data_IF_618174018720
#
_entry.id   IF_618174018720
#
_cell.length_a   1.000
_cell.length_b   1.000
_cell.length_c   1.000
_cell.angle_alpha   90.00
_cell.angle_beta   90.00
_cell.angle_gamma   90.00
#
_symmetry.space_group_name_H-M   'P 1'
#
loop_
_entity.id
_entity.type
_entity.pdbx_description
1 polymer ?
#
# COMPACT_ATOMS: atom_id res chain seq x y z
N UNK A 1 -40.75 19.69 -14.22
CA UNK A 1 -39.76 20.23 -14.41
C UNK A 1 -38.68 18.64 -15.01
N UNK A 2 -38.38 18.84 -16.31
CA UNK A 2 -37.73 17.71 -17.39
C UNK A 2 -36.91 17.22 -17.01
N UNK A 3 -37.18 15.64 -17.34
CA UNK A 3 -35.76 14.74 -16.97
C UNK A 3 -34.62 15.24 -18.17
N UNK A 4 -35.51 15.45 -19.51
CA UNK A 4 -34.77 15.64 -20.12
C UNK A 4 -33.47 16.56 -20.82
N UNK A 5 -33.31 18.03 -19.70
CA UNK A 5 -32.48 18.34 -19.29
C UNK A 5 -31.02 18.67 -18.92
N UNK A 6 -31.50 17.03 -18.08
CA UNK A 6 -30.32 16.57 -17.36
C UNK A 6 -29.35 15.52 -18.55
N UNK A 7 -29.65 14.82 -18.87
CA UNK A 7 -29.51 14.28 -20.27
C UNK A 7 -28.56 15.13 -21.49
N UNK A 8 -28.44 16.27 -21.87
CA UNK A 8 -28.41 17.33 -22.86
C UNK A 8 -26.87 17.85 -21.53
N UNK A 9 -27.03 18.14 -20.48
CA UNK A 9 -25.70 19.10 -19.73
C UNK A 9 -24.73 17.79 -19.22
N UNK A 10 -25.04 16.69 -18.96
CA UNK A 10 -24.32 15.36 -19.25
C UNK A 10 -23.34 15.12 -19.97
N UNK A 11 -24.12 15.42 -21.68
CA UNK A 11 -23.38 15.14 -22.52
C UNK A 11 -22.50 16.19 -23.35
N UNK A 12 -22.71 17.49 -22.90
CA UNK A 12 -21.98 18.34 -23.38
C UNK A 12 -20.74 19.12 -21.87
N UNK A 13 -21.00 18.07 -20.98
CA UNK A 13 -19.81 18.26 -20.24
C UNK A 13 -18.56 16.96 -20.12
N UNK A 14 -19.07 16.17 -20.49
CA UNK A 14 -18.42 14.90 -21.57
C UNK A 14 -17.64 15.51 -22.78
N UNK A 15 -18.15 16.07 -23.55
CA UNK A 15 -17.59 16.59 -24.72
C UNK A 15 -16.33 17.70 -24.65
N UNK A 16 -16.91 18.85 -23.76
CA UNK A 16 -16.41 20.12 -22.83
C UNK A 16 -14.66 19.08 -22.50
N UNK A 17 -14.73 18.64 -21.74
CA UNK A 17 -13.78 17.86 -20.98
C UNK A 17 -12.77 16.97 -21.97
N UNK A 18 -13.52 15.92 -22.98
CA UNK A 18 -12.61 15.31 -23.81
C UNK A 18 -11.82 15.93 -24.49
N UNK A 19 -12.41 17.48 -25.28
CA UNK A 19 -12.27 18.50 -26.42
C UNK A 19 -11.13 19.07 -25.60
N UNK A 20 -11.15 19.46 -24.00
CA UNK A 20 -9.98 20.77 -23.42
C UNK A 20 -8.50 19.03 -23.07
N UNK A 21 -9.15 17.74 -22.85
CA UNK A 21 -8.03 16.82 -22.28
C UNK A 21 -7.22 17.09 -24.01
N UNK A 22 -7.73 16.75 -25.03
CA UNK A 22 -6.87 16.74 -26.11
C UNK A 22 -5.89 17.49 -26.61
N UNK A 23 -6.51 19.05 -26.04
CA UNK A 23 -5.58 20.35 -26.78
C UNK A 23 -4.16 20.44 -25.81
N UNK A 24 -4.42 19.76 -24.41
CA UNK A 24 -3.44 19.63 -23.45
C UNK A 24 -2.32 18.55 -23.80
N UNK A 25 -2.47 17.53 -24.70
CA UNK A 25 -1.70 15.91 -24.73
C UNK A 25 -0.39 16.53 -26.27
N UNK A 26 -0.42 17.61 -27.02
CA UNK A 26 0.40 17.35 -27.83
C UNK A 26 1.64 18.19 -28.16
N UNK A 27 2.23 18.61 -26.58
CA UNK A 27 3.71 19.09 -26.44
C UNK A 27 4.42 18.70 -25.51
N UNK A 28 5.59 17.68 -25.80
CA UNK A 28 6.29 17.43 -24.98
C UNK A 28 7.64 18.37 -24.74
N UNK A 29 7.24 19.20 -23.99
CA UNK A 29 7.99 19.93 -23.11
C UNK A 29 8.46 19.67 -21.95
N UNK A 30 9.60 19.67 -21.04
CA UNK A 30 10.11 19.24 -20.31
C UNK A 30 9.30 19.42 -19.35
N UNK A 31 8.87 18.68 -18.40
CA UNK A 31 7.79 18.56 -17.03
C UNK A 31 6.23 18.63 -17.24
N UNK A 32 5.95 18.58 -18.71
CA UNK A 32 4.43 18.29 -19.05
C UNK A 32 4.05 16.93 -18.69
N UNK A 33 2.70 16.23 -18.41
CA UNK A 33 2.42 15.08 -18.08
C UNK A 33 1.89 14.49 -19.29
N UNK A 34 2.98 13.06 -19.12
CA UNK A 34 2.67 12.16 -20.78
C UNK A 34 1.61 11.77 -20.88
N UNK A 35 0.80 12.10 -19.70
CA UNK A 35 -0.86 11.90 -19.53
C UNK A 35 -1.36 12.45 -18.57
N UNK A 36 -2.91 12.38 -18.72
CA UNK A 36 -4.03 13.06 -18.21
C UNK A 36 -4.94 12.30 -17.53
N UNK A 37 -4.77 11.39 -16.09
CA UNK A 37 -5.95 10.66 -15.62
C UNK A 37 -7.55 11.46 -15.58
N UNK A 38 -8.25 10.88 -16.00
CA UNK A 38 -9.59 11.89 -15.46
C UNK A 38 -10.32 10.99 -14.10
N UNK A 39 -9.90 9.71 -13.67
CA UNK A 39 -10.20 9.36 -12.57
C UNK A 39 -9.30 7.78 -12.19
N UNK A 40 -9.16 7.52 -10.81
CA UNK A 40 -8.93 6.38 -10.10
C UNK A 40 -9.48 5.43 -9.81
N UNK A 41 -10.88 5.70 -10.36
CA UNK A 41 -11.56 4.90 -9.47
C UNK A 41 -11.75 3.95 -10.14
N UNK A 42 -11.74 2.47 -10.11
CA UNK A 42 -12.44 0.85 -11.56
C UNK A 42 -13.12 1.35 -12.24
N UNK A 43 -14.77 1.58 -11.69
CA UNK A 43 -16.12 1.40 -12.13
C UNK A 43 -16.01 2.56 -13.00
N UNK A 44 -15.18 3.72 -12.99
CA UNK A 44 -15.44 4.88 -13.80
C UNK A 44 -14.14 4.68 -15.13
N UNK A 45 -13.45 3.97 -15.18
CA UNK A 45 -11.94 3.89 -16.05
C UNK A 45 -12.50 4.17 -17.62
N UNK A 46 -11.75 5.26 -18.00
CA UNK A 46 -12.22 5.08 -19.66
C UNK A 46 -10.90 4.78 -20.54
N UNK A 47 -11.01 4.65 -21.69
CA UNK A 47 -10.36 4.00 -22.68
C UNK A 47 -9.19 5.15 -22.47
N UNK A 48 -9.30 6.30 -22.40
CA UNK A 48 -8.06 7.22 -22.19
C UNK A 48 -7.09 7.02 -21.20
N UNK A 49 -7.80 6.42 -20.21
CA UNK A 49 -7.10 6.76 -18.89
C UNK A 49 -5.86 5.45 -18.53
N UNK A 50 -6.34 4.64 -19.78
CA UNK A 50 -5.24 3.33 -20.11
C UNK A 50 -4.13 3.99 -20.50
N UNK A 51 -2.75 3.17 -19.97
CA UNK A 51 -1.74 4.46 -20.05
C UNK A 51 -0.63 3.24 -20.68
N UNK A 52 0.08 3.01 -21.87
CA UNK A 52 1.37 2.30 -21.38
C UNK A 52 2.52 3.08 -20.64
N UNK A 53 3.38 2.15 -20.09
CA UNK A 53 4.47 3.11 -18.78
C UNK A 53 5.85 2.25 -19.53
N UNK A 54 5.49 1.09 -20.24
CA UNK A 54 6.49 -0.10 -20.46
C UNK A 54 7.72 0.67 -21.39
N UNK A 55 8.93 0.15 -20.26
CA UNK A 55 10.55 0.49 -20.59
C UNK A 55 11.05 2.32 -20.18
N UNK A 56 9.88 2.36 -19.72
CA UNK A 56 9.90 4.49 -19.22
C UNK A 56 10.66 3.88 -17.75
N UNK A 57 11.74 4.85 -17.11
CA UNK A 57 12.10 5.10 -16.11
C UNK A 57 11.02 5.64 -15.15
N UNK A 58 10.35 7.07 -15.44
CA UNK A 58 10.12 7.82 -14.95
C UNK A 58 8.51 8.57 -15.71
N UNK A 59 7.54 7.82 -16.13
CA UNK A 59 6.88 8.35 -16.93
C UNK A 59 5.77 9.44 -15.68
N UNK A 60 5.81 10.26 -16.32
CA UNK A 60 4.94 11.42 -15.61
C UNK A 60 3.22 11.21 -16.07
N UNK A 61 2.61 11.48 -14.95
CA UNK A 61 1.03 11.49 -15.00
C UNK A 61 0.45 12.89 -14.58
N UNK A 62 -0.82 13.12 -14.44
CA UNK A 62 -1.11 14.32 -14.36
C UNK A 62 -2.88 13.91 -13.84
N UNK A 63 -3.45 14.07 -13.12
CA UNK A 63 -4.84 13.97 -12.59
C UNK A 63 -6.04 14.94 -13.09
N UNK A 64 -7.14 14.79 -13.24
CA UNK A 64 -8.05 15.76 -13.38
C UNK A 64 -8.78 15.92 -11.79
N UNK A 65 -8.99 17.19 -11.22
CA UNK A 65 -9.11 18.30 -11.82
C UNK A 65 -7.70 18.95 -11.23
N UNK A 66 -7.06 18.52 -10.86
CA UNK A 66 -5.90 18.91 -10.36
C UNK A 66 -4.43 19.09 -11.95
N UNK A 67 -4.60 19.79 -12.94
CA UNK A 67 -4.18 20.00 -14.22
C UNK A 67 -3.03 20.46 -14.02
N UNK A 68 -2.32 20.98 -13.44
CA UNK A 68 -1.16 21.77 -13.17
C UNK A 68 0.01 21.00 -12.53
N UNK A 69 -0.60 19.74 -11.30
CA UNK A 69 0.82 18.88 -10.90
C UNK A 69 1.20 17.32 -11.80
N UNK A 70 2.45 17.30 -12.19
CA UNK A 70 3.04 16.41 -12.65
C UNK A 70 3.82 15.24 -11.59
N UNK A 71 3.00 14.36 -11.67
CA UNK A 71 3.95 13.50 -10.73
C UNK A 71 4.57 12.33 -11.63
N UNK A 72 6.13 12.16 -11.55
CA UNK A 72 6.70 10.64 -11.47
C UNK A 72 6.34 9.59 -11.16
N UNK A 73 6.14 8.53 -11.75
CA UNK A 73 6.09 7.17 -11.66
C UNK A 73 7.41 6.83 -11.24
N UNK A 74 7.75 5.90 -10.31
CA UNK A 74 9.42 5.00 -10.55
C UNK A 74 9.05 3.54 -10.02
N UNK A 75 9.94 3.13 -11.12
CA UNK A 75 10.21 1.28 -10.53
C UNK A 75 11.05 1.51 -9.98
N UNK A 76 10.88 0.39 -8.22
CA UNK A 76 12.44 1.03 -7.68
C UNK A 76 12.47 -0.79 -7.07
N UNK A 77 13.39 -1.29 -7.41
CA UNK A 77 13.95 -2.11 -6.55
C UNK A 77 14.61 -2.00 -5.32
N UNK A 78 13.36 -2.15 -4.34
CA UNK A 78 13.81 -1.28 -2.45
C UNK A 78 13.87 0.15 -2.85
N UNK A 79 13.98 0.63 -1.35
CA UNK A 79 13.52 1.82 -1.07
C UNK A 79 14.56 2.61 -1.24
N UNK A 80 15.86 2.77 -1.42
CA UNK A 80 17.35 3.21 -1.72
C UNK A 80 18.09 3.28 -3.09
N UNK A 81 17.23 2.55 -4.40
CA UNK A 81 17.76 2.39 -5.31
C UNK A 81 17.05 2.62 -6.92
N UNK A 82 17.67 3.28 -7.50
CA UNK A 82 18.14 3.83 -8.93
C UNK A 82 17.02 3.53 -9.39
N UNK A 83 15.57 4.51 -9.78
CA UNK A 83 14.31 3.86 -10.60
C UNK A 83 15.47 3.28 -12.07
N UNK A 84 14.67 1.69 -11.51
CA UNK A 84 14.93 1.04 -12.90
C UNK A 84 13.72 1.58 -13.80
N UNK A 85 13.95 0.43 -15.18
CA UNK A 85 12.78 0.50 -16.03
C UNK A 85 11.89 -0.08 -15.94
N UNK A 86 10.25 0.50 -16.18
CA UNK A 86 8.73 -0.50 -15.38
C UNK A 86 9.33 -2.09 -17.20
N UNK A 87 8.87 -2.69 -16.41
CA UNK A 87 8.82 -3.82 -17.26
C UNK A 87 8.12 -3.84 -18.72
N UNK A 88 8.75 -4.59 -19.88
CA UNK A 88 8.03 -4.42 -20.88
C UNK A 88 6.14 -5.15 -20.49
N UNK A 89 5.37 -4.85 -21.56
CA UNK A 89 4.48 -4.92 -21.75
C UNK A 89 3.43 -4.38 -19.97
N UNK A 90 3.56 -3.53 -19.73
CA UNK A 90 3.38 -2.42 -18.73
C UNK A 90 2.10 -1.55 -19.30
N UNK A 91 0.73 -1.67 -19.57
CA UNK A 91 -0.15 -1.12 -20.14
C UNK A 91 -1.21 -1.73 -19.03
N UNK A 92 -1.72 -0.16 -18.37
CA UNK A 92 -2.89 -0.41 -17.99
C UNK A 92 -3.38 1.02 -16.98
N UNK A 93 -3.76 0.42 -16.01
CA UNK A 93 -4.39 1.88 -15.21
C UNK A 93 -3.89 1.86 -13.68
N UNK A 94 -4.26 3.47 -13.45
CA UNK A 94 -3.78 3.75 -12.18
C UNK A 94 -5.38 3.63 -10.97
N UNK A 95 -4.92 3.22 -10.17
CA UNK A 95 -6.49 2.91 -9.51
C UNK A 95 -6.35 3.05 -8.11
N UNK A 96 -7.32 3.46 -7.35
CA UNK A 96 -7.51 3.68 -5.89
C UNK A 96 -7.38 2.05 -5.19
N UNK A 97 -6.76 1.71 -4.36
CA UNK A 97 -6.74 0.79 -2.93
C UNK A 97 -6.99 1.49 -1.95
N UNK A 98 -8.48 0.38 -1.41
CA UNK A 98 -8.34 0.44 -0.05
C UNK A 98 -8.30 -1.07 0.26
N UNK A 99 -7.45 -1.43 1.50
CA UNK A 99 -7.06 -3.04 1.38
C UNK A 99 -8.04 -3.35 1.92
N UNK A 100 -9.82 -3.20 2.60
CA UNK A 100 -10.57 -2.82 3.44
C UNK A 100 -11.55 -2.12 3.95
N UNK A 101 -13.17 -2.64 4.21
CA UNK A 101 -13.87 -1.16 4.63
C UNK A 101 -13.44 -0.26 6.27
N UNK A 102 -13.06 -1.29 6.82
CA UNK A 102 -12.34 -0.82 8.13
C UNK A 102 -10.83 -0.19 8.01
N UNK A 103 -10.28 -0.17 6.82
CA UNK A 103 -8.77 0.02 6.97
C UNK A 103 -8.78 1.29 6.70
N UNK A 104 -7.40 1.75 8.37
CA UNK A 104 -7.46 3.01 8.41
C UNK A 104 -6.98 4.09 7.10
N UNK A 105 -7.29 4.84 7.18
CA UNK A 105 -6.70 5.99 5.37
C UNK A 105 -5.67 5.98 5.79
N UNK A 106 -4.68 5.71 6.22
CA UNK A 106 -3.35 5.79 6.39
C UNK A 106 -2.64 4.66 5.52
N UNK A 107 -3.25 3.61 5.30
CA UNK A 107 -3.36 2.32 4.28
C UNK A 107 -3.69 2.66 3.18
N UNK A 108 -4.61 3.63 2.72
CA UNK A 108 -4.56 3.70 0.87
C UNK A 108 -3.51 4.24 -0.09
N UNK A 109 -3.96 3.17 -0.63
CA UNK A 109 -2.46 3.71 -1.95
C UNK A 109 -3.74 3.66 -3.29
N UNK A 110 -2.42 4.60 -4.50
CA UNK A 110 -2.54 4.02 -5.86
C UNK A 110 -1.89 2.90 -5.73
N UNK A 111 -2.76 2.23 -7.07
CA UNK A 111 -1.90 0.83 -7.66
C UNK A 111 -1.72 0.74 -8.87
N UNK A 112 -1.21 0.47 -9.94
CA UNK A 112 -0.59 0.24 -11.38
C UNK A 112 -1.58 -1.27 -11.34
N UNK A 113 -2.56 -1.24 -12.38
CA UNK A 113 -3.33 -2.65 -13.09
C UNK A 113 -2.77 -2.63 -14.32
N UNK A 114 -2.48 -3.96 -14.72
CA UNK A 114 -2.10 -4.21 -16.13
C UNK A 114 -3.48 -4.34 -16.67
N UNK A 115 -3.70 -4.05 -17.52
CA UNK A 115 -5.09 -4.46 -18.67
C UNK A 115 -4.54 -4.53 -19.93
N UNK A 116 -5.48 -5.05 -20.46
CA UNK A 116 -5.37 -4.81 -22.21
C UNK A 116 -6.35 -3.55 -22.86
N UNK A 117 -7.42 -3.46 -21.79
CA UNK A 117 -8.72 -2.45 -22.10
C UNK A 117 -9.41 -1.83 -21.39
N UNK A 118 -9.80 -0.44 -21.30
CA UNK A 118 -11.16 -0.09 -20.17
C UNK A 118 -11.94 -1.02 -19.68
N UNK A 119 -12.82 -1.84 -20.53
CA UNK A 119 -13.52 -2.65 -20.24
C UNK A 119 -13.18 -3.70 -19.31
N UNK A 120 -12.08 -4.21 -19.49
CA UNK A 120 -11.19 -5.29 -18.76
C UNK A 120 -11.28 -4.70 -17.49
N UNK A 121 -10.27 -3.43 -17.22
CA UNK A 121 -10.57 -2.77 -16.27
C UNK A 121 -11.85 -2.21 -15.13
N UNK A 122 -12.81 -1.87 -15.87
CA UNK A 122 -14.03 -1.74 -15.23
C UNK A 122 -14.70 -2.85 -14.78
N UNK A 123 -14.46 -4.51 -15.23
CA UNK A 123 -15.14 -5.48 -14.74
C UNK A 123 -14.05 -6.37 -13.44
N UNK A 124 -13.02 -5.18 -13.41
CA UNK A 124 -12.07 -5.39 -11.86
C UNK A 124 -11.07 -6.61 -12.64
N UNK A 125 -11.22 -7.31 -14.17
CA UNK A 125 -10.11 -8.23 -14.70
C UNK A 125 -8.49 -7.35 -14.22
N UNK A 126 -7.70 -8.10 -15.44
CA UNK A 126 -6.24 -7.37 -15.32
C UNK A 126 -5.28 -8.06 -14.30
N UNK A 127 -4.18 -7.53 -14.18
CA UNK A 127 -3.31 -8.46 -12.44
C UNK A 127 -2.37 -7.06 -12.50
N UNK A 128 -2.16 -6.82 -11.03
CA UNK A 128 -1.25 -5.77 -10.16
C UNK A 128 -0.12 -5.92 -11.29
N UNK A 129 0.62 -4.79 -11.22
CA UNK A 129 1.79 -4.82 -11.51
C UNK A 129 3.02 -5.01 -10.17
N UNK A 130 3.16 -5.93 -10.18
CA UNK A 130 4.51 -6.18 -9.00
C UNK A 130 5.76 -5.13 -8.96
N UNK A 131 6.12 -5.19 -8.02
CA UNK A 131 7.58 -4.76 -7.47
C UNK A 131 8.30 -5.65 -8.00
N UNK A 132 10.06 -5.01 -8.00
CA UNK A 132 10.87 -6.10 -8.83
C UNK A 132 10.99 -7.33 -8.04
N UNK A 133 10.99 -7.07 -6.85
CA UNK A 133 10.83 -8.24 -5.75
C UNK A 133 9.82 -9.12 -6.04
N UNK A 134 8.45 -9.11 -6.65
CA UNK A 134 7.96 -10.02 -7.32
C UNK A 134 6.72 -10.52 -5.98
N UNK A 135 7.01 -9.45 -4.93
CA UNK A 135 6.17 -10.31 -3.71
C UNK A 135 5.03 -8.68 -3.87
N UNK A 136 5.15 -7.94 -3.42
CA UNK A 136 4.43 -6.43 -3.48
C UNK A 136 3.63 -6.42 -4.91
N UNK A 137 2.44 -5.80 -4.57
CA UNK A 137 2.41 -4.62 -5.73
C UNK A 137 3.02 -3.51 -5.52
N UNK A 138 3.33 -3.06 -6.93
CA UNK A 138 3.63 -1.61 -6.97
C UNK A 138 2.42 -0.85 -6.75
N UNK A 139 3.15 0.25 -6.02
CA UNK A 139 1.84 1.42 -5.00
C UNK A 139 2.69 2.54 -4.89
N UNK A 140 1.84 3.47 -4.62
CA UNK A 140 2.26 4.85 -4.40
C UNK A 140 1.56 5.13 -2.64
N UNK A 141 1.61 5.62 -1.94
CA UNK A 141 1.20 5.52 -0.21
C UNK A 141 0.25 7.14 -0.47
N UNK A 142 -0.60 7.32 0.70
CA UNK A 142 -0.85 7.81 0.92
C UNK A 142 -0.66 9.84 0.69
N UNK A 143 0.26 9.86 1.21
CA UNK A 143 1.22 11.20 1.51
C UNK A 143 1.69 11.49 -0.18
N UNK A 144 1.83 10.40 -0.73
CA UNK A 144 2.15 11.09 -2.66
C UNK A 144 0.86 11.17 -2.98
N UNK A 145 -0.63 10.84 -2.58
CA UNK A 145 -1.97 11.00 -3.25
C UNK A 145 -2.17 12.45 -2.97
N UNK A 146 -1.96 12.63 -1.09
CA UNK A 146 -2.13 14.34 -0.80
C UNK A 146 -1.64 14.99 -1.80
N UNK A 147 0.11 15.25 -1.95
CA UNK A 147 0.65 15.86 -2.52
C UNK A 147 0.34 15.99 -3.94
N UNK A 148 -0.48 15.04 -4.71
CA UNK A 148 -1.09 15.01 -6.05
C UNK A 148 -2.23 15.79 -6.32
N UNK A 149 -3.19 16.06 -5.51
CA UNK A 149 -4.14 16.37 -4.92
C UNK A 149 -5.10 15.22 -5.19
N UNK A 150 -5.33 14.28 -5.33
CA UNK A 150 -5.69 13.10 -5.65
C UNK A 150 -6.75 12.72 -4.67
N UNK A 151 -6.54 13.25 -3.40
CA UNK A 151 -6.78 12.84 -2.68
C UNK A 151 -8.16 13.71 -2.31
N UNK A 152 -7.88 15.15 -2.30
CA UNK A 152 -9.34 16.06 -2.64
C UNK A 152 -10.20 15.98 -3.74
N UNK A 153 -9.75 14.86 -4.64
CA UNK A 153 -10.96 14.79 -6.00
C UNK A 153 -11.81 13.29 -5.23
N UNK A 154 -11.07 12.09 -4.47
CA UNK A 154 -11.57 11.39 -3.86
C UNK A 154 -12.41 11.62 -2.42
N UNK A 155 -12.36 13.05 -1.59
CA UNK A 155 -13.22 13.29 -0.75
C UNK A 155 -14.26 14.10 -1.72
N UNK A 156 -14.17 14.70 -2.26
CA UNK A 156 -15.41 15.27 -3.37
C UNK A 156 -16.02 14.57 -3.86
N UNK A 157 -15.58 13.72 -4.32
CA UNK A 157 -16.38 12.17 -4.95
C UNK A 157 -17.08 11.86 -3.72
N UNK A 158 -16.83 11.50 -2.77
CA UNK A 158 -17.51 11.07 -1.50
C UNK A 158 -16.92 9.56 -1.41
N UNK A 159 -15.76 9.04 -1.83
CA UNK A 159 -14.92 7.91 -2.00
C UNK A 159 -13.74 7.78 -0.94
N UNK A 160 -13.52 8.61 -0.08
CA UNK A 160 -12.31 9.05 1.15
C UNK A 160 -13.80 10.08 2.07
N UNK A 161 -14.50 9.14 3.16
CA UNK A 161 -14.91 10.39 4.08
C UNK A 161 -14.20 10.90 4.86
N UNK A 162 -13.38 10.07 5.36
CA UNK A 162 -12.11 10.97 6.27
C UNK A 162 -11.06 11.03 5.59
N UNK A 163 -10.79 12.40 5.43
CA UNK A 163 -9.79 13.11 4.70
C UNK A 163 -8.38 12.66 5.90
N UNK A 164 -7.21 12.34 5.46
CA UNK A 164 -5.77 11.77 6.06
C UNK A 164 -5.92 13.35 7.29
N UNK A 165 -5.37 13.01 8.23
CA UNK A 165 -5.56 14.07 9.18
C UNK A 165 -3.67 14.78 8.95
N UNK A 166 -3.45 15.44 9.81
CA UNK A 166 -1.68 16.17 9.47
C UNK A 166 -1.10 14.75 10.40
N UNK A 167 -1.72 14.02 11.31
CA UNK A 167 -0.94 12.97 12.22
C UNK A 167 -0.81 11.81 10.98
N UNK A 168 -2.05 11.00 10.47
CA UNK A 168 -2.05 10.51 9.39
C UNK A 168 -0.88 10.82 8.33
N UNK A 169 -0.58 11.94 7.58
CA UNK A 169 0.49 12.51 7.11
C UNK A 169 1.78 12.14 7.56
N UNK A 170 2.38 12.19 9.73
CA UNK A 170 3.31 11.99 9.82
C UNK A 170 3.83 10.57 10.44
N UNK A 171 2.73 9.78 9.81
CA UNK A 171 2.68 8.44 9.97
C UNK A 171 2.99 7.73 8.87
N UNK A 172 2.72 8.00 7.68
CA UNK A 172 3.07 7.58 6.64
C UNK A 172 4.39 8.12 6.56
N UNK A 173 5.04 9.36 6.57
CA UNK A 173 6.26 10.09 6.18
C UNK A 173 7.02 8.75 7.58
N UNK A 174 6.49 8.33 8.63
CA UNK A 174 7.64 7.24 9.06
C UNK A 174 7.35 6.10 8.90
N UNK A 175 6.08 5.56 8.27
CA UNK A 175 6.20 4.33 7.61
C UNK A 175 6.97 4.06 6.35
N UNK A 176 6.59 5.19 5.37
CA UNK A 176 7.25 4.64 3.92
C UNK A 176 8.46 5.43 3.85
N UNK A 177 9.26 5.78 4.88
CA UNK A 177 10.49 6.24 4.96
C UNK A 177 11.44 4.81 4.61
N UNK A 178 10.43 3.65 5.84
CA UNK A 178 11.80 2.46 6.18
C UNK A 178 11.24 1.30 5.01
N UNK A 179 12.48 0.49 5.30
CA UNK A 179 12.72 -0.35 3.95
C UNK A 179 11.76 -1.35 3.91
N UNK A 180 10.67 -1.65 4.80
CA UNK A 180 9.71 -2.70 4.73
C UNK A 180 8.49 -2.77 5.38
N UNK A 181 7.21 -2.87 5.07
CA UNK A 181 6.03 -2.98 4.86
C UNK A 181 5.10 -4.37 5.99
N UNK A 182 5.59 -4.59 6.94
CA UNK A 182 4.78 -5.13 7.78
C UNK A 182 4.02 -4.51 8.31
N UNK A 183 2.57 -4.13 7.99
CA UNK A 183 2.08 -3.20 8.23
C UNK A 183 0.51 -4.03 8.72
N UNK A 184 0.07 -4.40 10.19
CA UNK A 184 -1.38 -4.94 10.53
C UNK A 184 -2.30 -3.58 10.79
N UNK A 185 -3.37 -3.97 10.64
CA UNK A 185 -4.31 -2.83 11.08
C UNK A 185 -5.89 -4.01 11.15
N UNK A 186 -5.85 -5.35 11.22
CA UNK A 186 -6.60 -5.81 11.57
C UNK A 186 -6.15 -7.66 12.08
N UNK A 187 -6.87 -7.64 13.00
CA UNK A 187 -6.30 -9.47 13.41
C UNK A 187 -6.59 -10.45 12.28
N UNK A 188 -5.56 -11.58 12.46
CA UNK A 188 -6.45 -12.68 11.17
C UNK A 188 -5.19 -12.39 9.77
N UNK A 189 -4.77 -10.82 10.12
CA UNK A 189 -4.49 -10.34 8.74
C UNK A 189 -2.52 -10.90 8.28
N UNK A 190 -2.47 -11.83 7.48
CA UNK A 190 -1.20 -12.26 7.21
C UNK A 190 -0.35 -11.19 6.73
N UNK A 191 0.79 -11.38 7.06
CA UNK A 191 2.32 -10.16 6.74
C UNK A 191 3.32 -11.49 6.47
N UNK A 192 4.18 -11.02 5.79
CA UNK A 192 5.83 -11.41 5.13
C UNK A 192 6.77 -11.07 5.99
N UNK A 193 7.28 -12.00 6.56
CA UNK A 193 8.89 -11.74 7.20
C UNK A 193 9.88 -12.60 6.46
N UNK A 194 10.73 -11.07 6.16
CA UNK A 194 11.99 -11.69 5.83
C UNK A 194 12.59 -12.32 6.86
N UNK A 195 13.73 -13.57 6.62
CA UNK A 195 14.25 -14.04 7.43
C UNK A 195 15.78 -14.08 7.12
N UNK A 196 16.79 -13.67 7.49
CA UNK A 196 17.87 -13.67 7.75
C UNK A 196 18.83 -14.85 7.99
N UNK A 197 18.83 -15.60 7.46
CA UNK A 197 20.03 -17.00 7.96
C UNK A 197 20.74 -16.68 8.36
N UNK A 198 21.75 -15.83 7.80
CA UNK A 198 22.96 -15.51 8.28
C UNK A 198 23.38 -14.87 9.69
N UNK A 199 22.57 -14.16 10.07
CA UNK A 199 22.18 -13.57 11.51
C UNK A 199 22.15 -14.07 12.38
N UNK A 200 21.77 -15.52 12.47
CA UNK A 200 21.33 -16.34 13.87
C UNK A 200 20.14 -15.68 14.21
N UNK A 201 19.73 -14.98 14.53
CA UNK A 201 18.74 -14.05 15.06
C UNK A 201 17.53 -13.49 14.03
N UNK A 202 16.34 -13.93 14.51
CA UNK A 202 15.14 -13.61 13.47
C UNK A 202 14.78 -12.10 14.14
N UNK A 203 15.05 -10.95 13.60
CA UNK A 203 14.62 -9.41 13.72
C UNK A 203 13.17 -9.21 13.11
N UNK A 204 12.32 -8.87 12.94
CA UNK A 204 11.47 -7.93 12.57
C UNK A 204 10.94 -7.24 12.99
N UNK A 205 10.37 -6.16 12.26
CA UNK A 205 9.38 -4.62 12.62
C UNK A 205 8.13 -4.87 12.04
N UNK A 206 7.37 -4.67 13.01
CA UNK A 206 5.87 -5.09 12.64
C UNK A 206 5.46 -3.53 12.98
N UNK A 207 4.20 -2.98 12.27
CA UNK A 207 3.71 -1.86 12.92
C UNK A 207 2.00 -2.10 12.86
N UNK A 208 1.71 -1.78 13.57
CA UNK A 208 0.44 -1.66 13.92
C UNK A 208 -0.25 -0.38 14.00
N UNK A 209 -1.24 -0.13 12.79
CA UNK A 209 -1.94 0.74 12.28
C UNK A 209 -3.60 1.03 12.51
N UNK A 210 -3.42 2.06 13.38
CA UNK A 210 -4.98 2.72 13.37
C UNK A 210 -5.19 3.94 12.90
N UNK A 211 -6.73 4.06 13.21
CA UNK A 211 -6.72 5.48 12.25
C UNK A 211 -6.38 6.53 13.56
N UNK A 212 -5.57 6.94 12.75
CA UNK A 212 -4.36 8.49 13.51
C UNK A 212 -3.46 7.56 14.40
N UNK A 213 -3.49 6.57 14.49
CA UNK A 213 -2.03 5.53 15.01
C UNK A 213 -1.14 4.90 15.05
N UNK A 214 -0.33 4.87 14.93
CA UNK A 214 1.14 3.66 14.59
C UNK A 214 1.59 3.37 15.68
N UNK A 215 1.64 2.72 15.98
CA UNK A 215 2.64 1.30 16.88
C UNK A 215 3.35 0.51 16.07
N UNK A 216 4.74 0.88 16.19
CA UNK A 216 5.84 -0.17 16.06
C UNK A 216 6.21 -1.08 17.26
N UNK A 217 6.15 -2.29 16.75
CA UNK A 217 6.33 -3.69 17.42
C UNK A 217 8.18 -4.20 16.72
N UNK A 218 8.87 -3.91 17.40
CA UNK A 218 10.20 -4.63 17.09
C UNK A 218 10.21 -5.87 17.82
N UNK A 219 10.62 -7.48 16.82
CA UNK A 219 10.49 -8.38 17.86
C UNK A 219 11.54 -9.07 17.38
N UNK A 220 12.30 -9.92 18.37
CA UNK A 220 13.89 -10.21 17.92
C UNK A 220 13.20 -11.99 18.43
N UNK A 221 13.71 -12.45 17.82
CA UNK A 221 13.87 -14.37 18.63
C UNK A 221 12.33 -15.07 17.71
N UNK A 222 12.73 -16.44 17.52
CA UNK A 222 11.18 -16.78 17.05
C UNK A 222 10.57 -17.56 18.15
N UNK A 223 11.04 -17.92 19.43
CA UNK A 223 10.37 -18.60 20.77
C UNK A 223 9.42 -17.50 21.20
N UNK A 224 10.27 -16.23 21.50
CA UNK A 224 9.53 -15.00 21.88
C UNK A 224 8.49 -14.80 20.76
N UNK A 225 8.53 -14.25 19.95
CA UNK A 225 7.90 -14.47 18.50
C UNK A 225 6.51 -15.16 19.17
N UNK A 226 6.51 -16.80 18.93
CA UNK A 226 5.79 -17.71 19.30
C UNK A 226 5.00 -17.78 20.77
N UNK A 227 5.46 -17.03 21.46
CA UNK A 227 5.01 -17.16 22.89
C UNK A 227 3.95 -15.68 23.56
N UNK A 228 4.69 -14.53 22.53
CA UNK A 228 3.33 -13.41 22.26
C UNK A 228 2.58 -13.80 21.06
N UNK A 229 2.73 -14.38 20.17
CA UNK A 229 1.77 -14.51 19.00
C UNK A 229 0.94 -15.50 19.42
N UNK A 230 1.27 -16.17 20.75
CA UNK A 230 -0.28 -17.36 20.95
C UNK A 230 -0.93 -16.42 22.41
N UNK A 231 -1.39 -15.40 21.57
CA UNK A 231 -2.35 -14.58 22.13
C UNK A 231 -3.34 -15.13 23.19
N UNK A 232 -3.18 -14.71 24.66
CA UNK A 232 -4.34 -14.60 25.36
C UNK A 232 -5.50 -13.67 24.37
N UNK A 233 -7.07 -14.64 24.67
CA UNK A 233 -8.17 -13.79 24.42
C UNK A 233 -8.60 -13.97 22.78
N UNK A 234 -8.40 -15.44 22.50
CA UNK A 234 -8.94 -15.52 21.02
C UNK A 234 -8.29 -15.07 19.58
N UNK A 235 -7.40 -13.69 19.72
CA UNK A 235 -6.75 -12.99 18.39
C UNK A 235 -5.81 -13.71 18.05
N UNK A 236 -6.10 -14.70 17.04
CA UNK A 236 -5.12 -15.11 15.95
C UNK A 236 -4.85 -14.08 15.17
N UNK A 237 -3.18 -13.76 15.10
CA UNK A 237 -2.46 -13.20 14.38
C UNK A 237 -2.14 -14.97 13.41
N UNK A 238 -2.76 -14.67 11.98
CA UNK A 238 -2.43 -15.76 11.30
C UNK A 238 -1.14 -15.24 10.09
N UNK A 239 -0.15 -15.94 11.20
CA UNK A 239 1.57 -15.57 10.45
C UNK A 239 1.56 -16.61 9.23
N UNK A 240 1.37 -16.16 7.51
CA UNK A 240 2.03 -16.39 6.87
C UNK A 240 3.19 -16.37 6.60
N UNK A 241 4.45 -16.92 7.47
CA UNK A 241 5.92 -16.69 7.31
C UNK A 241 6.43 -17.47 5.59
N UNK A 242 7.12 -16.38 4.83
CA UNK A 242 7.76 -16.80 3.65
C UNK A 242 8.81 -16.49 4.03
N UNK A 243 9.98 -17.70 3.77
CA UNK A 243 11.30 -17.45 3.81
C UNK A 243 11.75 -17.19 2.38
N UNK A 244 12.23 -16.10 2.12
CA UNK A 244 13.73 -16.18 1.25
C UNK A 244 15.16 -16.46 1.70
N UNK A 245 15.90 -16.87 1.00
CA UNK A 245 17.10 -17.46 1.71
C UNK A 245 17.78 -16.65 -0.05
N UNK A 246 18.73 -15.89 0.57
CA UNK A 246 19.57 -15.53 -0.67
C UNK A 246 20.43 -16.49 -0.41
N UNK A 247 21.01 -16.81 -1.78
CA UNK A 247 22.19 -18.20 -1.81
C UNK A 247 22.77 -16.59 -3.07
N UNK A 248 23.92 -16.70 -2.84
CA UNK A 248 25.04 -15.93 -3.91
C UNK A 248 24.13 -14.92 -5.48
N UNK A 249 23.91 -14.14 -5.04
CA UNK A 249 23.43 -13.50 -6.04
C UNK A 249 22.29 -13.67 -6.83
N UNK A 250 21.36 -15.18 -6.92
CA UNK A 250 20.27 -15.44 -6.95
C UNK A 250 19.55 -15.82 -6.12
N UNK A 251 18.24 -15.29 -5.90
CA UNK A 251 17.21 -14.56 -4.64
C UNK A 251 16.70 -15.91 -5.37
N UNK A 252 16.94 -17.27 -5.26
CA UNK A 252 15.91 -18.41 -5.22
C UNK A 252 15.34 -18.65 -3.97
N UNK A 253 14.11 -18.28 -4.42
CA UNK A 253 12.90 -18.09 -2.95
C UNK A 253 11.99 -19.18 -2.64
N UNK A 254 11.94 -20.23 -1.73
CA UNK A 254 10.96 -21.13 -1.37
C UNK A 254 9.98 -20.17 -0.66
N UNK A 255 8.62 -20.65 -1.36
CA UNK A 255 7.38 -20.13 -0.60
C UNK A 255 6.97 -21.46 0.62
N UNK A 256 7.21 -21.50 1.67
CA UNK A 256 6.99 -22.28 2.79
C UNK A 256 6.30 -21.86 3.60
N UNK A 257 4.51 -22.20 2.85
CA UNK A 257 3.23 -22.53 3.97
C UNK A 257 3.65 -23.39 5.43
N UNK A 258 3.86 -22.44 6.52
CA UNK A 258 4.42 -23.48 7.80
C UNK A 258 3.19 -23.66 7.87
N UNK A 259 2.66 -25.06 8.12
CA UNK A 259 2.03 -26.02 8.79
C UNK A 259 2.84 -26.32 10.01
N UNK A 260 1.85 -26.64 10.70
CA UNK A 260 2.88 -27.18 12.37
C UNK A 260 4.03 -27.91 12.35
N UNK A 261 4.07 -28.52 11.37
CA UNK A 261 5.33 -29.71 11.01
C UNK A 261 6.80 -29.45 10.32
N UNK A 262 6.51 -27.70 10.09
CA UNK A 262 8.12 -27.07 9.75
C UNK A 262 8.23 -26.35 10.46
N UNK A 263 8.04 -26.10 12.03
CA UNK A 263 8.50 -25.63 12.84
C UNK A 263 9.09 -26.18 13.48
N UNK A 264 9.36 -27.28 13.69
CA UNK A 264 10.27 -28.80 13.87
C UNK A 264 12.12 -28.38 12.99
N UNK A 265 11.84 -28.37 11.90
CA UNK A 265 13.46 -28.00 11.32
C UNK A 265 13.88 -26.69 11.84
N UNK A 266 13.15 -25.16 11.87
CA UNK A 266 14.03 -24.24 12.50
C UNK A 266 14.63 -23.92 13.98
N UNK A 267 14.04 -25.33 14.55
CA UNK A 267 14.85 -25.33 15.88
C UNK A 267 15.67 -26.01 16.12
N UNK A 268 16.75 -26.83 15.32
CA UNK A 268 17.85 -27.30 15.18
C UNK A 268 18.98 -26.54 14.57
N UNK A 269 19.52 -24.93 15.64
CA UNK A 269 20.46 -24.23 15.33
C UNK A 269 20.11 -22.70 16.13
N UNK A 270 19.08 -22.36 16.14
CA UNK A 270 18.81 -20.83 16.34
C UNK A 270 18.90 -20.77 18.02
N UNK A 271 20.02 -19.58 18.74
CA UNK A 271 19.95 -18.86 19.82
C UNK A 271 18.53 -18.87 20.50
N UNK A 272 18.44 -19.22 21.80
CA UNK A 272 17.61 -18.71 22.54
C UNK A 272 17.66 -17.34 22.50
N UNK A 273 16.60 -16.30 22.52
CA UNK A 273 16.32 -15.03 22.00
C UNK A 273 15.89 -14.16 23.15
N UNK A 274 16.06 -12.76 23.44
CA UNK A 274 15.22 -11.70 24.37
C UNK A 274 14.85 -11.16 23.30
N UNK A 275 13.40 -10.82 23.87
CA UNK A 275 12.72 -9.41 22.79
C UNK A 275 13.32 -8.52 23.91
N UNK A 276 14.33 -7.28 23.19
CA UNK A 276 14.11 -5.67 23.11
C UNK A 276 13.12 -5.15 22.94
N UNK A 277 12.12 -4.74 23.39
CA UNK A 277 11.67 -3.61 23.09
C UNK A 277 12.34 -2.26 23.40
N UNK A 278 13.36 -2.02 22.32
CA UNK A 278 14.33 -0.57 22.44
C UNK A 278 13.19 0.72 22.84
N UNK A 279 13.90 0.62 23.78
CA UNK A 279 13.17 2.10 24.56
C UNK A 279 12.95 3.52 23.56
N UNK A 280 14.20 3.44 22.54
CA UNK A 280 14.31 4.22 21.57
C UNK A 280 13.19 4.36 20.89
N UNK A 281 11.78 3.75 20.74
CA UNK A 281 10.91 4.35 20.37
C UNK A 281 10.78 5.83 21.21
N UNK A 282 11.06 6.81 20.31
CA UNK A 282 9.59 8.38 20.56
C UNK A 282 8.60 7.72 20.74
N UNK A 283 7.82 7.92 21.97
CA UNK A 283 6.85 7.83 22.81
C UNK A 283 5.92 7.73 21.28
N UNK A 284 5.25 6.51 21.15
CA UNK A 284 4.28 6.19 20.25
C UNK A 284 3.43 6.83 19.59
N UNK A 285 3.41 7.28 18.23
CA UNK A 285 2.47 8.81 18.13
C UNK A 285 1.10 8.53 18.58
N UNK A 286 0.66 8.75 19.75
CA UNK A 286 -0.64 8.71 20.21
C UNK A 286 -0.88 7.59 21.21
N UNK A 287 -0.19 7.06 21.60
CA UNK A 287 -0.02 6.25 22.80
C UNK A 287 -0.88 7.17 24.49
N UNK A 288 -1.59 6.64 24.54
CA UNK A 288 -2.05 7.28 26.29
C UNK A 288 -1.00 7.21 26.87
N UNK A 289 -0.78 8.28 28.02
CA UNK A 289 0.34 8.24 28.79
C UNK A 289 0.58 6.96 29.57
N UNK A 290 1.97 6.21 29.75
CA UNK A 290 1.89 4.82 30.72
C UNK A 290 1.44 3.83 29.86
N UNK A 291 0.61 3.72 28.73
CA UNK A 291 0.76 2.86 27.73
C UNK A 291 2.22 2.18 27.31
N UNK A 292 1.99 0.58 26.94
CA UNK A 292 3.30 0.14 26.30
C UNK A 292 2.74 -0.30 25.26
N UNK A 293 4.13 0.03 24.53
CA UNK A 293 3.56 -0.73 22.58
C UNK A 293 2.78 -2.00 22.82
N UNK A 294 2.94 -2.66 23.00
CA UNK A 294 2.07 -4.09 23.16
C UNK A 294 0.79 -4.12 23.54
N UNK A 295 0.51 -2.77 24.54
CA UNK A 295 -0.83 -2.75 24.94
C UNK A 295 -1.92 -2.14 24.39
N UNK A 296 -0.72 -1.12 23.53
CA UNK A 296 -1.42 0.07 22.47
C UNK A 296 -1.75 -0.60 21.27
N UNK A 297 -0.85 -1.23 20.91
CA UNK A 297 -0.95 -2.21 19.95
C UNK A 297 -2.28 -3.23 19.47
N UNK A 298 -2.40 -3.89 20.90
CA UNK A 298 -3.76 -4.70 21.11
C UNK A 298 -4.97 -3.53 21.35
N UNK A 299 -4.76 -2.47 21.75
CA UNK A 299 -6.10 -1.84 22.00
C UNK A 299 -6.26 -1.18 20.29
N UNK A 300 -5.21 -0.96 19.88
CA UNK A 300 -5.85 -1.16 18.40
C UNK A 300 -6.49 -1.82 17.42
N UNK A 301 -5.70 -3.04 17.43
CA UNK A 301 -6.28 -4.12 16.86
C UNK A 301 -8.13 -4.78 17.61
N UNK A 302 -8.22 -4.47 18.47
CA UNK A 302 -9.58 -4.95 19.60
C UNK A 302 -10.34 -3.40 19.00
N UNK A 303 -9.87 -2.34 18.55
CA UNK A 303 -10.97 -1.22 18.23
C UNK A 303 -11.12 -1.65 16.68
N UNK A 304 -10.19 -1.69 16.19
CA UNK A 304 -10.38 -2.79 14.90
C UNK A 304 -11.81 -3.79 14.22
N UNK A 305 -11.39 -4.82 15.09
CA UNK A 305 -11.88 -5.81 15.65
C UNK A 305 -13.92 -5.32 15.84
N UNK A 306 -14.30 -4.56 16.39
CA UNK A 306 -14.96 -4.23 16.70
C UNK A 306 -15.85 -3.22 15.81
N UNK A 307 -15.00 -2.26 14.61
CA UNK A 307 -15.42 -1.57 13.98
C UNK A 307 -15.91 -2.96 12.71
N UNK A 308 -15.30 -3.96 12.50
CA UNK A 308 -15.76 -4.62 11.83
C UNK A 308 -17.02 -5.53 12.02
N UNK A 309 -17.25 -5.95 12.98
CA UNK A 309 -18.33 -6.34 13.71
C UNK A 309 -19.91 -5.56 13.33
N UNK A 310 -19.70 -3.99 12.75
CA UNK A 310 -20.52 -3.30 13.12
C UNK A 310 -20.51 -2.81 11.54
N UNK A 311 -20.02 -3.37 9.93
CA UNK A 311 -20.71 -3.05 8.96
C UNK A 311 -20.97 -4.65 8.40
#
# INVERSE_FOLDING_TARGET
MSLYTRSKFHKSLKLARQTFIRTLIHHNARGKPSRILSTVLPSQIQPEDIIDISGSKRPNVGFLPALYATHGLRYIVGHASKPVKFPENTKGFLYFHSPGPTAPSSLYTIRFRRCGNAEEARNGGGKDLMLPNGWDPWEKSMGWMVKSGIVDALVQNGTITKPPTSRDLAIYDTLFAKKHKNMVYKPGQTFSILLDPTKGTVRYSLFIVGDGEVVPLFITGWDTFRAKLAFKDNLVLHLHLRISASLNDSTDTIQILLSADATSRLRKGMVLPHVSLTRHVRKPMGTPDGEGPLESAMRILKKQMQLEENV
#
